data_IF_276660936085
#
_entry.id   IF_276660936085
#
_cell.length_a   1.000
_cell.length_b   1.000
_cell.length_c   1.000
_cell.angle_alpha   90.00
_cell.angle_beta   90.00
_cell.angle_gamma   90.00
#
_symmetry.space_group_name_H-M   'P 1'
#
loop_
_entity.id
_entity.type
_entity.pdbx_description
1 polymer ?
#
# COMPACT_ATOMS: atom_id res chain seq x y z
N UNK A 1 -15.59 -33.17 11.60
CA UNK A 1 -14.10 -32.23 10.01
C UNK A 1 -14.35 -33.58 8.58
N UNK A 2 -15.33 -33.39 7.53
CA UNK A 2 -15.45 -34.27 6.48
C UNK A 2 -14.12 -33.66 5.84
N UNK A 3 -13.47 -34.64 5.70
CA UNK A 3 -11.86 -34.59 4.80
C UNK A 3 -12.52 -34.65 3.33
N UNK A 4 -12.79 -33.97 2.64
CA UNK A 4 -13.09 -34.27 1.15
C UNK A 4 -11.34 -34.86 0.22
N UNK A 5 -11.56 -35.99 0.28
CA UNK A 5 -11.13 -36.84 -0.33
C UNK A 5 -11.58 -36.62 -1.84
N UNK A 6 -10.71 -36.45 -2.93
CA UNK A 6 -10.98 -36.61 -4.46
C UNK A 6 -9.81 -37.84 -4.81
N UNK A 7 -10.40 -38.83 -4.74
CA UNK A 7 -9.76 -40.02 -5.41
C UNK A 7 -9.78 -40.28 -6.74
N UNK A 8 -8.22 -39.60 -7.12
CA UNK A 8 -7.95 -40.18 -8.25
C UNK A 8 -7.00 -41.76 -8.59
N UNK A 9 -7.34 -42.12 -9.12
CA UNK A 9 -7.14 -43.44 -9.69
C UNK A 9 -5.96 -43.60 -10.43
N UNK A 10 -4.67 -43.96 -10.12
CA UNK A 10 -3.33 -43.65 -11.11
C UNK A 10 -2.98 -45.36 -11.98
N UNK A 11 -2.99 -45.41 -13.12
CA UNK A 11 -3.31 -46.28 -13.91
C UNK A 11 -1.89 -47.24 -13.87
N UNK A 12 -0.65 -46.79 -12.88
CA UNK A 12 0.10 -47.43 -13.15
C UNK A 12 1.13 -47.20 -11.73
N UNK A 13 0.58 -46.79 -10.56
CA UNK A 13 1.58 -46.31 -9.59
C UNK A 13 0.46 -46.19 -8.30
N UNK A 14 0.43 -47.36 -7.42
CA UNK A 14 -0.25 -46.99 -6.66
C UNK A 14 0.16 -46.36 -5.05
N UNK A 15 1.18 -46.29 -5.29
CA UNK A 15 2.22 -45.32 -4.25
C UNK A 15 1.16 -44.17 -3.71
N UNK A 16 0.39 -43.56 -2.49
CA UNK A 16 -0.52 -42.51 -2.36
C UNK A 16 0.54 -41.45 -2.63
N UNK A 17 0.56 -40.19 -3.36
CA UNK A 17 1.32 -38.91 -3.36
C UNK A 17 0.68 -38.31 -2.98
N UNK A 18 1.38 -37.83 -1.37
CA UNK A 18 0.41 -37.14 -0.44
C UNK A 18 0.90 -35.53 -1.13
N UNK A 19 -0.55 -35.07 -1.84
CA UNK A 19 -0.40 -33.48 -2.51
C UNK A 19 -0.85 -33.00 -1.43
N UNK A 20 0.01 -32.27 -0.51
CA UNK A 20 0.37 -31.51 0.13
C UNK A 20 -0.80 -29.93 -0.41
N UNK A 21 -1.71 -30.09 -0.51
CA UNK A 21 -2.59 -28.74 -0.93
C UNK A 21 -2.07 -27.64 0.27
N UNK A 22 -1.58 -26.65 0.06
CA UNK A 22 -1.06 -25.61 1.59
C UNK A 22 -2.14 -25.22 1.66
N UNK A 23 -2.93 -25.45 3.13
CA UNK A 23 -4.43 -24.95 4.10
C UNK A 23 -4.23 -23.53 4.17
N UNK A 24 -5.19 -22.94 4.13
CA UNK A 24 -5.52 -21.77 4.23
C UNK A 24 -4.99 -21.26 5.58
N UNK A 25 -4.59 -20.54 5.91
CA UNK A 25 -3.71 -19.82 7.34
C UNK A 25 -4.38 -18.58 7.80
N UNK A 26 -4.44 -18.80 8.76
CA UNK A 26 -5.01 -17.87 9.57
C UNK A 26 -4.61 -16.44 9.44
N UNK A 27 -5.80 -15.20 9.30
CA UNK A 27 -5.48 -14.14 9.44
C UNK A 27 -4.41 -13.36 10.67
N UNK A 28 -3.71 -12.78 10.83
CA UNK A 28 -2.57 -12.35 11.89
C UNK A 28 -1.22 -11.75 10.88
N UNK A 29 -0.68 -11.45 12.03
CA UNK A 29 0.77 -10.38 11.77
C UNK A 29 2.08 -11.00 10.77
N UNK A 30 1.71 -12.43 10.76
CA UNK A 30 2.40 -13.63 9.52
C UNK A 30 2.11 -13.04 8.42
N UNK A 31 1.32 -12.27 8.19
CA UNK A 31 0.74 -11.80 6.48
C UNK A 31 1.32 -10.62 6.39
N UNK A 32 1.90 -9.34 7.45
CA UNK A 32 2.44 -8.46 6.88
C UNK A 32 3.92 -8.40 6.26
N UNK A 33 4.76 -8.97 6.48
CA UNK A 33 5.85 -9.38 5.87
C UNK A 33 5.79 -9.94 4.11
N UNK A 34 4.49 -10.83 3.63
CA UNK A 34 4.38 -11.42 2.75
C UNK A 34 4.35 -10.67 1.11
N UNK A 35 4.03 -9.62 1.17
CA UNK A 35 3.83 -8.70 0.47
C UNK A 35 4.53 -7.56 0.89
N UNK A 36 5.57 -6.84 0.56
CA UNK A 36 6.30 -6.27 0.81
C UNK A 36 5.99 -5.00 -0.13
N UNK A 37 5.93 -3.62 0.24
CA UNK A 37 6.19 -2.81 -0.45
C UNK A 37 7.23 -2.20 -0.66
N UNK A 38 7.41 -1.10 -1.28
CA UNK A 38 8.87 -0.34 -1.93
C UNK A 38 8.29 0.92 -1.42
N UNK A 39 9.77 1.71 -1.26
CA UNK A 39 9.88 3.38 -0.93
C UNK A 39 10.89 3.70 -1.99
N UNK A 40 11.38 3.08 -3.02
CA UNK A 40 12.58 3.13 -4.37
C UNK A 40 11.71 3.83 -5.49
N UNK A 41 12.30 4.20 -5.82
CA UNK A 41 12.02 5.26 -6.99
C UNK A 41 12.19 4.64 -8.52
N UNK A 42 13.16 3.67 -8.01
CA UNK A 42 12.81 2.77 -9.37
C UNK A 42 12.27 1.55 -9.40
N UNK A 43 10.74 1.82 -8.45
CA UNK A 43 9.71 0.81 -8.56
C UNK A 43 8.97 1.62 -9.36
N UNK A 44 8.39 2.41 -9.39
CA UNK A 44 7.87 3.80 -10.19
C UNK A 44 7.91 3.12 -11.27
N UNK A 45 6.57 3.25 -12.02
CA UNK A 45 6.07 3.22 -13.78
C UNK A 45 6.95 4.60 -14.77
N UNK A 46 7.48 4.25 -15.87
CA UNK A 46 7.57 5.23 -16.23
C UNK A 46 6.34 5.86 -17.22
N UNK A 47 6.23 6.83 -17.66
CA UNK A 47 6.91 7.94 -17.91
C UNK A 47 6.85 8.59 -15.85
N UNK A 48 6.42 7.97 -15.21
CA UNK A 48 6.37 8.95 -14.10
C UNK A 48 7.15 8.65 -13.19
N UNK A 49 8.40 7.42 -12.89
CA UNK A 49 9.33 7.31 -12.74
C UNK A 49 10.78 8.65 -13.09
N UNK A 50 10.67 8.92 -13.94
CA UNK A 50 11.20 10.12 -14.43
C UNK A 50 11.18 11.42 -13.94
N UNK A 51 10.00 11.36 -14.09
CA UNK A 51 9.00 12.65 -13.72
C UNK A 51 9.42 13.08 -12.23
N UNK A 52 9.01 12.35 -10.96
CA UNK A 52 9.63 12.12 -9.72
C UNK A 52 11.04 12.38 -9.59
N UNK A 53 12.18 11.57 -10.31
CA UNK A 53 13.31 11.37 -9.99
C UNK A 53 13.62 13.63 -10.39
N UNK A 54 13.14 13.72 -11.15
CA UNK A 54 13.91 15.39 -11.88
C UNK A 54 13.19 15.62 -11.06
N UNK A 55 12.22 15.75 -10.46
CA UNK A 55 11.16 16.71 -8.79
C UNK A 55 11.70 17.02 -8.12
N UNK A 56 12.71 15.52 -7.40
CA UNK A 56 13.01 15.71 -6.25
C UNK A 56 14.67 15.72 -6.49
N UNK A 57 15.02 15.48 -7.43
CA UNK A 57 16.90 16.19 -7.79
C UNK A 57 16.42 17.60 -7.42
N UNK A 58 15.75 18.26 -8.35
CA UNK A 58 15.51 19.73 -8.45
C UNK A 58 15.34 20.07 -6.26
N UNK A 59 14.35 19.36 -6.29
CA UNK A 59 14.13 20.01 -3.98
C UNK A 59 15.62 20.00 -3.82
N UNK A 60 16.22 18.44 -3.78
CA UNK A 60 17.41 18.56 -3.24
C UNK A 60 18.38 19.41 -3.61
N UNK A 61 18.78 19.89 -4.91
CA UNK A 61 19.62 20.63 -5.41
C UNK A 61 19.51 22.12 -5.07
N UNK A 62 18.31 22.55 -4.63
CA UNK A 62 17.47 23.94 -3.87
C UNK A 62 18.06 23.65 -2.39
N UNK A 63 18.80 22.93 -2.02
CA UNK A 63 18.48 22.39 -0.41
C UNK A 63 17.22 22.14 0.57
N UNK A 64 16.56 21.65 -0.28
CA UNK A 64 15.45 20.59 0.24
C UNK A 64 15.80 18.93 0.55
N UNK A 65 14.99 19.03 1.89
CA UNK A 65 14.91 17.13 1.86
C UNK A 65 14.01 17.10 1.44
N UNK A 66 13.97 15.48 1.26
CA UNK A 66 13.13 14.46 0.86
C UNK A 66 13.56 13.26 1.47
N UNK A 67 12.13 12.63 2.55
CA UNK A 67 11.91 11.42 2.67
C UNK A 67 10.52 10.75 2.20
N UNK A 68 10.99 9.36 1.43
CA UNK A 68 10.34 8.98 0.65
C UNK A 68 10.23 7.34 1.95
N UNK A 69 8.33 7.28 1.59
CA UNK A 69 7.86 6.70 2.76
C UNK A 69 7.45 5.57 1.94
N UNK A 70 6.69 6.08 0.39
CA UNK A 70 6.46 4.36 -0.30
C UNK A 70 6.28 5.05 -1.75
N UNK A 71 6.35 3.75 -2.62
CA UNK A 71 6.32 3.90 -4.40
C UNK A 71 5.51 3.06 -4.73
N UNK A 72 5.63 1.96 -4.04
CA UNK A 72 4.76 0.91 -4.43
C UNK A 72 4.11 -0.14 -3.72
N UNK A 73 2.65 -0.50 -3.84
CA UNK A 73 2.03 -1.27 -2.96
C UNK A 73 1.51 -2.21 -3.61
N UNK A 74 1.76 -3.56 -3.23
CA UNK A 74 1.57 -4.58 -3.92
C UNK A 74 0.12 -4.66 -4.26
N UNK A 75 -0.86 -4.74 -5.09
CA UNK A 75 -2.41 -5.58 -4.81
C UNK A 75 -2.83 -6.80 -3.90
N UNK A 76 -1.98 -7.36 -3.57
CA UNK A 76 -2.33 -8.12 -2.62
C UNK A 76 -1.63 -7.62 -1.21
N UNK A 77 -1.31 -6.82 -0.52
CA UNK A 77 -0.61 -5.89 -0.04
C UNK A 77 -1.90 -5.01 0.14
N UNK A 78 -2.42 -4.30 -0.67
CA UNK A 78 -3.42 -3.71 -0.57
C UNK A 78 -4.68 -4.22 -0.13
N UNK A 79 -4.99 -5.70 -0.92
CA UNK A 79 -6.06 -5.92 -0.56
C UNK A 79 -5.82 -6.43 1.05
N UNK A 80 -4.78 -7.20 1.46
CA UNK A 80 -4.64 -7.10 2.62
C UNK A 80 -4.83 -6.40 3.73
N UNK A 81 -4.36 -4.99 3.67
CA UNK A 81 -4.98 -3.98 4.60
C UNK A 81 -6.20 -3.67 4.58
N UNK A 82 -6.82 -3.44 3.66
CA UNK A 82 -8.40 -2.97 3.43
C UNK A 82 -9.12 -3.80 4.09
N UNK A 83 -9.10 -5.07 3.79
CA UNK A 83 -10.04 -6.05 4.45
C UNK A 83 -9.68 -6.42 5.94
N UNK A 84 -8.69 -6.44 6.15
CA UNK A 84 -8.16 -6.30 8.08
C UNK A 84 -8.39 -4.95 8.75
N UNK A 85 -8.82 -3.91 7.77
CA UNK A 85 -8.92 -2.48 7.93
C UNK A 85 -10.57 -2.32 8.25
N UNK A 86 -10.76 -2.95 7.38
CA UNK A 86 -12.47 -3.10 7.38
C UNK A 86 -13.08 -3.86 8.12
N UNK A 87 -12.54 -5.29 8.60
CA UNK A 87 -12.85 -5.81 9.96
C UNK A 87 -13.07 -5.06 11.24
N UNK A 88 -11.92 -4.25 10.94
CA UNK A 88 -11.10 -3.76 12.81
C UNK A 88 -12.01 -2.66 12.54
N UNK A 89 -12.21 -1.76 11.97
CA UNK A 89 -12.53 -0.48 11.74
C UNK A 89 -14.25 -0.14 12.04
N UNK A 90 -15.14 -1.15 10.65
CA UNK A 90 -16.25 -1.38 10.57
C UNK A 90 -16.54 -2.32 10.97
N UNK A 91 -16.55 -3.28 11.50
CA UNK A 91 -16.97 -4.27 12.10
C UNK A 91 -17.37 -5.21 10.83
N UNK A 92 -16.74 -5.10 9.86
CA UNK A 92 -17.00 -5.90 8.53
C UNK A 92 -17.00 -7.27 9.15
N UNK A 93 -17.78 -8.49 8.60
CA UNK A 93 -18.14 -9.65 8.73
C UNK A 93 -16.91 -10.49 8.32
N UNK A 94 -15.81 -11.40 8.40
CA UNK A 94 -14.76 -11.84 7.89
C UNK A 94 -15.05 -13.38 7.14
N UNK A 95 -16.44 -13.71 7.34
CA UNK A 95 -17.17 -14.62 6.75
C UNK A 95 -17.07 -14.46 5.30
N UNK A 96 -17.37 -12.83 4.79
CA UNK A 96 -18.00 -11.83 3.64
C UNK A 96 -16.49 -11.32 3.18
N UNK A 97 -15.50 -11.54 3.42
CA UNK A 97 -14.14 -11.42 2.87
C UNK A 97 -14.38 -11.79 1.40
N UNK A 98 -14.02 -11.56 0.38
CA UNK A 98 -14.09 -11.58 -0.93
C UNK A 98 -12.37 -12.05 -1.08
N UNK A 99 -12.65 -13.28 -1.85
CA UNK A 99 -11.68 -13.83 -2.12
C UNK A 99 -10.62 -13.34 -3.02
N UNK A 100 -9.34 -13.41 -2.89
CA UNK A 100 -8.29 -12.78 -3.82
C UNK A 100 -8.01 -13.56 -5.10
N UNK A 101 -8.08 -12.96 -6.01
CA UNK A 101 -8.11 -13.44 -7.45
C UNK A 101 -6.54 -14.27 -7.48
N UNK A 102 -6.81 -15.54 -8.03
CA UNK A 102 -5.44 -16.40 -8.69
C UNK A 102 -4.65 -17.12 -7.34
N UNK A 103 -4.79 -17.42 -6.67
CA UNK A 103 -4.68 -18.22 -5.46
C UNK A 103 -3.68 -17.58 -4.64
N UNK A 104 -3.23 -17.05 -5.20
CA UNK A 104 -1.95 -16.03 -4.16
C UNK A 104 -2.17 -16.18 -2.66
N UNK A 105 -3.27 -15.64 -2.36
CA UNK A 105 -3.32 -15.70 -1.19
C UNK A 105 -4.32 -16.59 -0.51
N UNK A 106 -3.21 -17.22 0.52
CA UNK A 106 -4.21 -18.67 1.15
C UNK A 106 -4.54 -18.25 2.46
N UNK A 107 -5.23 -17.03 2.52
CA UNK A 107 -5.58 -16.38 4.09
C UNK A 107 -6.94 -16.63 3.91
N UNK A 108 -7.03 -17.03 5.47
CA UNK A 108 -8.07 -17.94 6.07
C UNK A 108 -8.57 -16.25 7.24
N UNK A 109 -9.78 -15.51 6.94
CA UNK A 109 -10.16 -14.61 7.59
C UNK A 109 -10.93 -14.90 8.73
N UNK A 110 -12.20 -16.13 8.40
CA UNK A 110 -12.98 -16.87 9.41
C UNK A 110 -12.14 -17.58 9.84
N UNK A 111 -11.77 -17.48 10.78
CA UNK A 111 -11.12 -18.44 12.13
C UNK A 111 -11.93 -19.07 12.23
N UNK A 112 -11.69 -20.58 12.81
CA UNK A 112 -12.29 -21.47 13.58
C UNK A 112 -11.63 -21.90 14.72
N UNK A 113 -12.65 -22.65 15.56
CA UNK A 113 -12.72 -23.36 16.91
C UNK A 113 -11.71 -24.62 16.57
N UNK A 114 -11.19 -24.96 17.88
CA UNK A 114 -11.27 -26.64 18.12
C UNK A 114 -12.23 -27.44 18.07
N UNK A 115 -13.68 -26.76 17.81
CA UNK A 115 -14.58 -27.64 17.27
C UNK A 115 -15.04 -27.53 15.83
N UNK A 116 -14.10 -27.15 15.47
CA UNK A 116 -14.59 -26.44 13.92
C UNK A 116 -15.45 -25.08 13.81
N UNK A 117 -16.18 -24.73 14.64
CA UNK A 117 -17.25 -23.30 14.51
C UNK A 117 -16.50 -22.19 14.04
N UNK A 118 -17.27 -21.49 13.73
CA UNK A 118 -16.62 -20.08 13.52
C UNK A 118 -16.40 -19.60 14.56
N UNK A 119 -15.14 -18.64 15.00
CA UNK A 119 -14.60 -17.63 16.32
C UNK A 119 -14.39 -16.62 15.69
N UNK A 120 -15.65 -15.34 15.77
CA UNK A 120 -15.61 -14.07 15.25
C UNK A 120 -14.34 -13.71 16.34
N UNK A 121 -14.19 -14.06 17.88
CA UNK A 121 -13.19 -13.10 18.01
C UNK A 121 -11.92 -13.27 17.43
N UNK A 122 -11.24 -14.60 17.23
CA UNK A 122 -9.94 -14.76 16.73
C UNK A 122 -9.72 -14.08 15.48
N UNK A 123 -10.68 -14.21 14.61
CA UNK A 123 -10.95 -13.40 13.54
C UNK A 123 -10.64 -11.97 13.82
N UNK A 124 -11.35 -11.65 14.48
CA UNK A 124 -10.94 -10.27 14.79
C UNK A 124 -9.75 -9.94 14.95
N UNK A 125 -9.43 -10.40 15.93
CA UNK A 125 -7.92 -10.47 17.07
C UNK A 125 -6.60 -10.76 15.37
N UNK A 126 -6.76 -11.81 14.93
CA UNK A 126 -6.17 -11.74 13.24
C UNK A 126 -6.14 -10.22 12.59
N UNK A 127 -7.19 -9.73 12.39
CA UNK A 127 -7.16 -8.96 11.45
C UNK A 127 -6.57 -7.52 12.48
N UNK A 128 -7.04 -7.36 13.82
CA UNK A 128 -6.45 -6.73 14.34
C UNK A 128 -4.62 -6.18 14.08
N UNK A 129 -4.08 -7.84 14.50
CA UNK A 129 -2.65 -7.99 14.69
C UNK A 129 -2.08 -7.05 13.12
N UNK A 130 -2.61 -7.62 12.68
CA UNK A 130 -2.71 -7.07 10.93
C UNK A 130 -2.54 -5.72 10.60
N UNK A 131 -3.58 -5.10 11.13
CA UNK A 131 -4.15 -3.73 11.23
C UNK A 131 -2.68 -3.01 12.08
N UNK A 132 -2.41 -2.86 13.11
CA UNK A 132 -0.98 -3.52 14.07
C UNK A 132 0.30 -3.42 13.37
N UNK A 133 0.39 -4.16 12.58
CA UNK A 133 1.53 -4.50 11.79
C UNK A 133 1.93 -3.67 10.96
N UNK A 134 0.67 -3.34 10.29
CA UNK A 134 0.65 -2.20 8.99
C UNK A 134 0.66 -0.80 9.26
N UNK A 135 0.84 -0.64 10.28
CA UNK A 135 0.70 0.81 10.97
C UNK A 135 -0.68 1.71 10.39
N UNK A 136 -1.82 1.03 10.16
CA UNK A 136 -3.24 1.44 9.38
C UNK A 136 -4.04 1.89 10.66
N UNK A 137 -3.97 1.82 11.98
CA UNK A 137 -4.93 1.81 12.68
C UNK A 137 -4.92 3.46 13.00
N UNK A 138 -4.48 4.64 12.57
CA UNK A 138 -4.90 5.61 12.33
C UNK A 138 -5.45 6.46 11.16
N UNK A 139 -5.36 5.18 10.27
CA UNK A 139 -6.48 5.65 8.92
C UNK A 139 -7.88 5.65 9.51
N UNK A 140 -8.67 6.88 8.51
CA UNK A 140 -10.03 7.07 8.67
C UNK A 140 -10.85 6.50 7.79
N UNK A 141 -10.18 5.77 6.48
CA UNK A 141 -10.45 5.64 5.01
C UNK A 141 -9.64 3.95 5.01
N UNK A 142 -10.49 2.90 4.51
CA UNK A 142 -9.25 2.05 3.97
C UNK A 142 -8.53 2.56 3.38
N UNK A 143 -7.30 1.43 3.31
CA UNK A 143 -6.40 1.44 2.49
C UNK A 143 -7.15 1.02 0.55
N UNK A 144 -7.23 1.56 -0.39
CA UNK A 144 -7.91 1.50 -1.64
C UNK A 144 -7.29 0.14 -2.25
N UNK A 145 -8.09 -0.42 -2.62
CA UNK A 145 -7.91 -1.87 -3.58
C UNK A 145 -7.29 -1.44 -5.08
N UNK A 146 -7.73 -0.33 -5.34
CA UNK A 146 -7.44 0.51 -6.49
C UNK A 146 -6.85 1.89 -6.47
N UNK A 147 -5.26 1.85 -6.38
CA UNK A 147 -4.48 3.20 -6.14
C UNK A 147 -3.35 3.41 -7.26
N UNK A 148 -2.77 4.48 -7.31
CA UNK A 148 -2.23 4.93 -7.73
C UNK A 148 -0.81 4.59 -7.65
N UNK A 149 -0.48 3.67 -5.95
CA UNK A 149 0.75 3.28 -5.54
C UNK A 149 0.52 1.65 -5.83
N UNK A 150 -0.92 0.90 -6.42
CA UNK A 150 -0.52 -0.06 -6.85
C UNK A 150 0.10 -0.32 -8.28
N UNK A 151 -0.38 1.04 -9.19
CA UNK A 151 -0.17 1.36 -10.80
C UNK A 151 1.54 1.59 -10.70
N UNK A 152 2.06 1.89 -9.61
CA UNK A 152 3.23 2.40 -9.90
C UNK A 152 3.69 3.71 -10.20
N UNK A 153 2.27 4.90 -9.95
CA UNK A 153 2.56 6.27 -10.16
C UNK A 153 1.84 7.01 -9.13
N UNK A 154 2.37 6.50 -7.89
CA UNK A 154 2.69 7.76 -6.56
C UNK A 154 3.81 7.44 -5.64
N UNK A 155 3.66 8.20 -4.96
CA UNK A 155 4.83 8.34 -4.23
C UNK A 155 3.89 8.80 -3.02
N UNK A 156 4.02 8.32 -1.59
CA UNK A 156 3.85 9.05 -0.58
C UNK A 156 5.61 9.69 -0.13
N UNK A 157 5.94 10.59 0.36
CA UNK A 157 6.84 11.20 0.77
C UNK A 157 6.93 12.64 1.32
N UNK A 158 7.25 12.84 2.61
CA UNK A 158 7.79 14.68 3.30
C UNK A 158 8.48 15.52 2.25
N UNK A 159 8.62 16.31 2.46
CA UNK A 159 9.17 17.49 2.07
C UNK A 159 9.53 18.70 2.70
N UNK A 160 10.70 19.17 2.81
CA UNK A 160 11.14 20.14 3.87
C UNK A 160 12.27 20.73 3.58
N UNK A 161 12.13 22.15 3.49
CA UNK A 161 13.34 23.14 3.53
C UNK A 161 13.41 24.17 5.02
N UNK A 162 14.37 24.92 4.60
CA UNK A 162 14.80 26.15 5.69
C UNK A 162 14.45 27.88 4.97
N UNK A 163 14.25 28.41 5.40
CA UNK A 163 14.19 30.03 4.65
C UNK A 163 13.62 29.89 3.15
N UNK A 164 14.19 30.60 2.08
CA UNK A 164 13.38 30.92 0.59
C UNK A 164 14.13 29.43 0.12
N UNK A 165 13.28 28.69 -0.30
CA UNK A 165 13.61 27.53 -1.57
C UNK A 165 13.86 28.63 -3.06
N UNK A 166 15.05 27.95 -3.60
CA UNK A 166 15.22 28.75 -4.93
C UNK A 166 15.69 27.55 -5.83
N UNK A 167 14.24 27.11 -6.62
CA UNK A 167 14.28 25.59 -7.25
C UNK A 167 13.96 25.87 -8.45
N UNK A 168 14.46 25.29 -9.79
CA UNK A 168 13.92 25.17 -10.62
C UNK A 168 12.36 24.32 -10.93
N UNK A 169 12.06 25.46 -11.80
CA UNK A 169 10.69 24.27 -12.92
C UNK A 169 11.12 23.11 -13.58
N UNK A 170 10.38 22.81 -14.12
CA UNK A 170 10.66 21.98 -15.83
C UNK A 170 11.13 22.21 -16.78
N UNK A 171 10.89 23.38 -16.92
CA UNK A 171 11.21 24.33 -18.04
C UNK A 171 12.68 24.43 -17.81
N UNK A 172 13.56 24.39 -16.53
CA UNK A 172 15.12 25.10 -15.59
C UNK A 172 14.52 26.61 -15.68
N UNK A 173 13.36 27.12 -15.58
CA UNK A 173 12.89 28.88 -14.72
C UNK A 173 13.63 28.51 -13.18
N UNK A 174 14.07 29.53 -12.83
CA UNK A 174 14.01 29.77 -11.27
C UNK A 174 13.06 30.39 -10.95
N UNK A 175 12.55 29.64 -9.47
CA UNK A 175 11.20 30.05 -8.83
C UNK A 175 12.04 29.98 -7.17
N UNK A 176 11.66 31.39 -6.62
CA UNK A 176 11.48 31.29 -5.05
C UNK A 176 10.45 31.16 -4.52
N UNK A 177 10.33 30.69 -3.63
CA UNK A 177 9.34 29.89 -2.46
C UNK A 177 9.98 30.49 -1.31
N UNK A 178 9.13 31.78 -0.62
CA UNK A 178 9.22 32.60 0.36
C UNK A 178 7.87 32.13 1.26
N UNK A 179 6.54 31.61 1.16
CA UNK A 179 5.95 31.63 2.10
C UNK A 179 6.38 30.08 2.66
N UNK A 180 5.08 30.25 3.62
CA UNK A 180 4.95 29.33 4.59
C UNK A 180 3.61 28.17 3.80
N UNK A 181 3.14 26.72 4.57
CA UNK A 181 4.66 26.03 5.55
C UNK A 181 5.95 26.03 4.20
N UNK A 182 7.22 25.39 5.17
CA UNK A 182 8.45 25.49 4.51
C UNK A 182 8.37 23.55 4.25
N UNK A 183 7.03 23.06 3.70
CA UNK A 183 7.08 21.53 3.40
C UNK A 183 6.10 21.14 2.19
N UNK A 184 6.37 20.08 2.04
CA UNK A 184 5.72 19.55 0.78
C UNK A 184 4.50 20.07 0.78
N UNK A 185 3.58 20.97 1.83
CA UNK A 185 2.16 21.18 1.67
C UNK A 185 1.91 22.78 1.11
N UNK A 186 3.07 23.23 0.96
CA UNK A 186 3.20 24.42 0.45
C UNK A 186 2.38 24.69 -1.26
N UNK A 187 1.75 25.56 -1.07
CA UNK A 187 0.90 25.68 -2.77
C UNK A 187 2.01 26.20 -3.87
N UNK A 188 2.57 26.81 -3.87
CA UNK A 188 4.06 27.16 -4.71
C UNK A 188 4.46 26.52 -5.42
N UNK A 189 4.98 25.11 -4.22
CA UNK A 189 6.36 23.79 -4.44
C UNK A 189 4.98 23.03 -5.18
N UNK A 190 3.71 22.73 -4.51
CA UNK A 190 2.66 22.38 -5.64
C UNK A 190 3.01 22.89 -6.94
N UNK A 191 2.46 23.86 -7.39
CA UNK A 191 2.81 24.18 -8.93
C UNK A 191 3.72 23.97 -9.41
N UNK A 192 5.35 24.19 -8.60
CA UNK A 192 6.68 23.67 -9.16
C UNK A 192 6.75 22.16 -9.63
N UNK A 193 6.16 21.27 -8.34
CA UNK A 193 6.22 19.43 -8.95
C UNK A 193 5.02 19.52 -9.97
N UNK A 194 4.04 20.25 -10.08
CA UNK A 194 3.17 20.16 -11.22
C UNK A 194 3.44 19.96 -12.65
N UNK A 195 4.64 21.33 -12.57
CA UNK A 195 5.40 21.43 -14.16
C UNK A 195 6.23 20.21 -14.51
N UNK A 196 6.74 19.19 -13.41
CA UNK A 196 7.08 18.13 -13.45
C UNK A 196 6.06 16.74 -14.21
N UNK A 197 4.92 17.29 -13.88
CA UNK A 197 4.17 15.68 -13.34
C UNK A 197 3.78 15.19 -12.38
N UNK A 198 4.02 15.61 -11.46
CA UNK A 198 4.41 15.27 -10.09
C UNK A 198 3.23 15.91 -9.28
N UNK A 199 2.05 15.75 -8.90
CA UNK A 199 0.90 16.54 -8.42
C UNK A 199 0.38 16.30 -7.02
N UNK A 200 0.75 17.52 -6.32
CA UNK A 200 0.06 16.85 -4.42
C UNK A 200 -1.35 16.59 -4.85
N UNK A 201 -1.63 15.40 -4.37
CA UNK A 201 -2.71 15.41 -3.39
C UNK A 201 -3.81 16.10 -3.07
N UNK A 202 -5.26 15.64 -3.90
CA UNK A 202 -5.87 16.68 -4.09
C UNK A 202 -7.05 17.30 -2.91
N UNK A 203 -7.29 15.73 -1.77
CA UNK A 203 -7.97 15.78 -0.93
C UNK A 203 -6.88 16.76 0.46
N UNK A 204 -5.53 17.02 0.19
CA UNK A 204 -5.44 18.29 0.68
C UNK A 204 -4.68 17.89 1.49
N UNK A 205 -4.42 17.84 3.55
CA UNK A 205 -4.40 17.68 4.71
C UNK A 205 -5.11 15.83 4.93
N UNK A 206 -5.85 15.55 4.60
CA UNK A 206 -6.34 14.23 4.24
C UNK A 206 -5.39 12.85 4.45
N UNK A 207 -4.32 13.43 3.43
CA UNK A 207 -3.25 12.60 2.92
C UNK A 207 -2.29 13.78 2.34
N UNK A 208 -1.56 14.24 3.54
CA UNK A 208 0.15 14.98 3.56
C UNK A 208 0.70 14.59 2.93
N UNK A 209 1.40 13.02 2.75
CA UNK A 209 2.44 12.83 2.09
C UNK A 209 2.20 12.47 0.72
N UNK A 210 0.72 12.22 0.25
CA UNK A 210 0.75 11.74 -1.25
C UNK A 210 1.18 12.78 -2.24
N UNK A 211 1.75 12.31 -3.24
CA UNK A 211 1.89 12.54 -4.63
C UNK A 211 1.61 11.57 -5.65
N UNK A 212 1.06 12.25 -7.03
CA UNK A 212 0.88 10.97 -7.87
C UNK A 212 0.82 11.69 -9.44
N UNK A 213 0.76 11.24 -10.18
CA UNK A 213 0.81 11.97 -12.05
C UNK A 213 -0.67 12.38 -12.14
N UNK A 214 -1.28 12.51 -11.26
CA UNK A 214 -2.98 12.67 -11.74
C UNK A 214 -3.29 13.96 -10.04
N UNK A 215 -2.67 13.53 -8.91
CA UNK A 215 -3.00 14.34 -7.98
C UNK A 215 -4.03 13.79 -7.13
N UNK A 216 -4.23 11.72 -7.40
CA UNK A 216 -5.39 10.97 -6.88
C UNK A 216 -4.80 9.66 -6.43
#
# INVERSE_FOLDING_TARGET
MATLQATLTPTADQTPVAVSVSADEPSGAQWVGRFLGSASLTTLASPFRESATKFLDAVRAAGGTVQIAATYRPPERAYLMHWAWKIVKTGFDPQQVPSYPGDVIKIKWAHVSASGTYDQQASVQGARAMVNGYGISGLNVAPALNSRHTQKLAIDMNISWNGTLVINNASGTTVSISSAPKTGMNNELHTVGATYGVIKFVGGSSDKPHWSNDGH
#
